data_IF_961949605941
#
_entry.id   IF_961949605941
#
_cell.length_a   1.000
_cell.length_b   1.000
_cell.length_c   1.000
_cell.angle_alpha   90.00
_cell.angle_beta   90.00
_cell.angle_gamma   90.00
#
_symmetry.space_group_name_H-M   'P 1'
#
loop_
_entity.id
_entity.type
_entity.pdbx_description
1 polymer ?
#
# COMPACT_ATOMS: atom_id res chain seq x y z
N UNK A 1 5.48 3.54 -4.12
CA UNK A 1 5.58 1.53 -4.77
C UNK A 1 4.79 1.11 -3.54
N UNK A 2 4.29 -0.11 -3.95
CA UNK A 2 3.60 -1.09 -3.02
C UNK A 2 3.91 -2.65 -3.99
N UNK A 3 4.09 -3.42 -2.37
CA UNK A 3 4.28 -4.93 -2.82
C UNK A 3 3.15 -5.63 -2.25
N UNK A 4 2.62 -6.99 -2.54
CA UNK A 4 1.89 -7.89 -2.40
C UNK A 4 2.59 -9.44 -2.30
N UNK A 5 2.54 -9.80 -1.59
CA UNK A 5 2.91 -11.48 -1.02
C UNK A 5 1.75 -12.54 -1.68
N UNK A 6 1.64 -13.02 -2.47
CA UNK A 6 0.65 -14.24 -2.27
C UNK A 6 1.78 -15.72 -2.20
N UNK A 7 0.75 -16.67 -1.41
CA UNK A 7 1.42 -17.96 -1.51
C UNK A 7 0.29 -18.41 -2.69
N UNK A 8 1.16 -19.57 -3.54
CA UNK A 8 0.50 -20.92 -3.97
C UNK A 8 0.04 -21.39 -3.15
N UNK A 9 -0.74 -22.56 -3.73
CA UNK A 9 -1.39 -24.29 -2.55
C UNK A 9 -0.45 -24.50 -2.83
N UNK A 10 1.36 -25.15 -3.93
CA UNK A 10 1.90 -25.74 -4.48
C UNK A 10 3.31 -24.94 -3.48
N UNK A 11 2.68 -23.70 -2.84
CA UNK A 11 4.60 -23.68 -2.34
C UNK A 11 4.62 -22.17 -2.81
N UNK A 12 4.52 -22.04 -4.23
CA UNK A 12 5.55 -20.74 -4.76
C UNK A 12 5.15 -19.37 -4.19
N UNK A 13 5.81 -18.37 -4.49
CA UNK A 13 5.45 -17.39 -3.67
C UNK A 13 5.56 -16.43 -4.61
N UNK A 14 4.63 -16.14 -4.84
CA UNK A 14 4.14 -15.15 -5.70
C UNK A 14 4.53 -13.23 -5.70
N UNK A 15 5.39 -12.19 -6.25
CA UNK A 15 5.08 -11.39 -5.75
C UNK A 15 4.29 -10.15 -6.94
N UNK A 16 3.92 -9.66 -6.33
CA UNK A 16 2.96 -8.54 -6.98
C UNK A 16 3.60 -7.25 -6.56
N UNK A 17 3.48 -6.28 -7.83
CA UNK A 17 4.29 -5.16 -7.67
C UNK A 17 3.35 -4.36 -9.08
N UNK A 18 3.91 -3.15 -8.49
CA UNK A 18 3.47 -1.70 -9.78
C UNK A 18 4.94 -2.09 -11.03
N UNK A 19 4.19 -2.06 -12.17
CA UNK A 19 5.15 -1.78 -13.19
C UNK A 19 5.06 -1.27 -14.35
N UNK A 20 5.65 -1.18 -15.88
CA UNK A 20 5.45 -0.32 -16.61
C UNK A 20 5.88 0.96 -16.56
N UNK A 21 6.26 1.37 -16.20
CA UNK A 21 6.89 2.95 -15.68
C UNK A 21 6.96 3.66 -16.86
N UNK A 22 6.00 4.91 -16.81
CA UNK A 22 6.56 6.04 -17.59
C UNK A 22 6.81 7.50 -16.11
N UNK A 23 8.00 8.22 -16.54
CA UNK A 23 8.19 8.61 -15.81
C UNK A 23 8.09 8.78 -14.41
N UNK A 24 8.51 7.59 -13.95
CA UNK A 24 8.77 7.04 -12.59
C UNK A 24 7.28 6.14 -12.33
N UNK A 25 6.24 6.66 -12.81
CA UNK A 25 5.23 5.77 -12.32
C UNK A 25 4.97 4.97 -13.30
N UNK A 26 4.25 3.63 -12.24
CA UNK A 26 3.81 2.66 -13.03
C UNK A 26 2.13 2.91 -13.78
N UNK A 27 2.50 2.17 -14.77
CA UNK A 27 0.68 2.31 -15.26
C UNK A 27 0.32 0.47 -15.26
N UNK A 28 0.83 -0.29 -14.84
CA UNK A 28 0.31 -2.13 -14.87
C UNK A 28 0.87 -1.90 -13.70
N UNK A 29 0.20 -3.45 -13.12
CA UNK A 29 0.52 -4.39 -12.41
C UNK A 29 0.95 -5.68 -12.75
N UNK A 30 2.06 -6.13 -11.93
CA UNK A 30 2.15 -7.19 -12.54
C UNK A 30 2.30 -8.35 -11.07
N UNK A 31 2.76 -10.00 -11.47
CA UNK A 31 3.36 -10.87 -10.74
C UNK A 31 4.02 -11.46 -11.07
N UNK A 32 5.25 -12.39 -10.11
CA UNK A 32 6.26 -13.11 -10.96
C UNK A 32 6.49 -13.61 -9.51
N UNK A 33 6.67 -15.20 -9.67
CA UNK A 33 7.25 -15.93 -8.93
C UNK A 33 8.70 -15.34 -8.67
N UNK A 34 8.57 -15.25 -7.10
CA UNK A 34 10.13 -15.11 -6.05
C UNK A 34 11.14 -16.00 -6.30
N UNK A 35 12.03 -15.77 -7.04
CA UNK A 35 13.62 -16.19 -6.86
C UNK A 35 14.66 -15.71 -6.31
N UNK A 36 15.02 -16.20 -5.58
CA UNK A 36 16.51 -15.24 -4.89
C UNK A 36 17.69 -14.82 -5.71
N UNK A 37 18.05 -12.87 -5.92
CA UNK A 37 18.94 -13.12 -6.19
C UNK A 37 18.02 -12.36 -8.35
N UNK A 38 17.53 -13.01 -8.01
CA UNK A 38 16.67 -12.82 -9.74
C UNK A 38 16.65 -11.37 -9.66
N UNK A 39 16.89 -10.93 -10.83
CA UNK A 39 16.12 -9.40 -11.91
C UNK A 39 14.98 -10.30 -12.68
N UNK A 40 13.81 -9.37 -13.05
CA UNK A 40 12.78 -9.81 -14.01
C UNK A 40 12.83 -7.79 -14.62
N UNK A 41 12.61 -8.19 -16.28
CA UNK A 41 12.45 -7.06 -16.83
C UNK A 41 10.76 -7.23 -17.34
N UNK A 42 10.56 -6.22 -17.73
CA UNK A 42 8.99 -6.21 -18.91
C UNK A 42 8.98 -7.71 -19.51
N UNK A 43 10.23 -8.21 -20.17
CA UNK A 43 10.41 -9.05 -21.16
C UNK A 43 9.93 -10.35 -19.84
N UNK A 44 10.38 -10.53 -18.80
CA UNK A 44 9.64 -12.00 -17.99
C UNK A 44 8.56 -11.67 -17.28
N UNK A 45 7.27 -10.71 -17.39
CA UNK A 45 6.66 -10.68 -16.37
C UNK A 45 5.30 -10.21 -17.45
N UNK A 46 3.98 -11.12 -16.97
CA UNK A 46 3.09 -10.90 -17.39
C UNK A 46 2.38 -9.25 -16.58
N UNK A 47 2.48 -8.66 -17.66
CA UNK A 47 1.68 -7.05 -17.62
C UNK A 47 0.37 -6.90 -17.59
N UNK A 48 -0.33 -6.46 -16.60
CA UNK A 48 -1.84 -5.70 -16.32
C UNK A 48 -2.22 -4.36 -16.53
N UNK A 49 -2.98 -4.11 -16.90
CA UNK A 49 -3.48 -2.80 -16.95
C UNK A 49 -5.43 -3.10 -16.73
N UNK A 50 -5.29 -2.87 -15.38
CA UNK A 50 -6.74 -3.04 -14.84
C UNK A 50 -7.67 -2.05 -15.02
N UNK A 51 -6.95 -0.77 -14.68
CA UNK A 51 -7.53 0.64 -15.35
C UNK A 51 -7.43 1.34 -16.45
N UNK A 52 -8.17 1.40 -17.11
CA UNK A 52 -7.53 2.31 -18.87
C UNK A 52 -7.06 3.89 -18.59
N UNK A 53 -5.59 4.17 -18.57
CA UNK A 53 -5.92 5.35 -18.37
C UNK A 53 -5.04 5.88 -17.20
N UNK A 54 -4.82 4.91 -16.37
CA UNK A 54 -4.49 4.92 -14.85
C UNK A 54 -3.03 4.96 -15.06
N UNK A 55 -2.04 5.49 -13.63
CA UNK A 55 -1.15 5.76 -13.41
C UNK A 55 -1.19 5.58 -11.63
N UNK A 56 0.20 5.32 -11.00
CA UNK A 56 0.32 4.66 -9.90
C UNK A 56 -0.12 3.45 -9.63
N UNK A 57 -0.07 2.50 -10.28
CA UNK A 57 -0.86 0.99 -10.20
C UNK A 57 -0.24 0.57 -8.87
N UNK A 58 -0.64 0.59 -7.60
CA UNK A 58 -0.06 0.23 -6.45
C UNK A 58 -1.13 -0.77 -5.70
N UNK A 59 -0.74 -2.24 -5.91
CA UNK A 59 -1.63 -3.17 -5.61
C UNK A 59 -1.06 -3.51 -4.01
N UNK A 60 -2.47 -3.77 -3.37
CA UNK A 60 -2.22 -4.74 -2.01
C UNK A 60 -3.29 -5.85 -2.14
N UNK A 61 -2.84 -7.02 -1.60
CA UNK A 61 -3.63 -8.22 -0.79
C UNK A 61 -3.96 -8.46 -0.14
N UNK A 62 -5.36 -9.08 -0.09
CA UNK A 62 -5.91 -10.01 1.48
C UNK A 62 -6.10 -11.57 0.76
N UNK A 63 -4.92 -11.67 1.15
CA UNK A 63 -5.22 -12.95 1.63
C UNK A 63 -6.14 -13.70 2.55
N UNK A 64 -7.25 -13.30 3.10
CA UNK A 64 -8.06 -13.85 3.83
C UNK A 64 -9.48 -14.03 3.30
N UNK A 65 -9.52 -13.10 2.58
CA UNK A 65 -10.84 -12.51 1.54
C UNK A 65 -10.33 -12.84 0.35
N UNK A 66 -9.20 -13.44 -0.37
CA UNK A 66 -8.85 -13.65 -1.49
C UNK A 66 -8.98 -12.90 -2.58
N UNK A 67 -8.78 -11.36 -2.15
CA UNK A 67 -9.15 -9.89 -3.17
C UNK A 67 -7.46 -9.04 -2.72
N UNK A 68 -7.61 -8.31 -3.98
CA UNK A 68 -6.42 -7.35 -4.54
C UNK A 68 -7.37 -6.24 -4.68
N UNK A 69 -6.66 -5.08 -4.09
CA UNK A 69 -6.84 -3.61 -4.13
C UNK A 69 -5.86 -3.40 -4.63
N UNK A 70 -6.08 -2.52 -5.73
CA UNK A 70 -5.09 -1.44 -6.77
C UNK A 70 -5.89 -0.19 -6.74
N UNK A 71 -4.61 1.10 -5.18
CA UNK A 71 -4.56 2.02 -5.85
C UNK A 71 -4.04 2.58 -6.74
N UNK A 72 -4.93 3.52 -7.58
CA UNK A 72 -4.10 4.41 -8.56
C UNK A 72 -4.77 5.73 -8.91
N UNK A 73 -4.31 6.81 -9.71
CA UNK A 73 -4.34 8.06 -9.73
C UNK A 73 -5.14 7.56 -11.56
N UNK A 74 -6.52 8.12 -11.65
CA UNK A 74 -6.96 8.78 -12.75
C UNK A 74 -7.30 9.89 -12.95
N UNK A 75 -6.86 10.91 -14.15
CA UNK A 75 -7.10 12.26 -14.14
C UNK A 75 -6.13 13.18 -12.82
N UNK A 76 -5.00 12.41 -12.37
CA UNK A 76 -4.55 12.84 -11.24
C UNK A 76 -5.45 12.81 -9.87
N UNK A 77 -6.36 12.10 -10.02
CA UNK A 77 -7.36 12.10 -8.67
C UNK A 77 -6.89 10.67 -7.95
N UNK A 78 -6.41 10.45 -6.90
CA UNK A 78 -6.37 8.65 -6.55
C UNK A 78 -7.63 8.00 -6.25
N UNK A 79 -7.97 6.97 -6.17
CA UNK A 79 -9.06 5.93 -6.06
C UNK A 79 -8.08 4.86 -5.34
N UNK A 80 -9.13 3.67 -5.28
CA UNK A 80 -8.88 2.16 -4.93
C UNK A 80 -10.27 1.72 -5.84
N UNK A 81 -9.66 0.40 -6.30
CA UNK A 81 -10.32 -0.16 -6.87
C UNK A 81 -10.05 -1.58 -6.51
N UNK A 82 -11.49 -2.76 -5.86
CA UNK A 82 -10.57 -4.22 -5.19
C UNK A 82 -11.34 -4.57 -6.75
N UNK A 83 -10.66 -5.94 -6.74
CA UNK A 83 -10.86 -7.56 -7.54
C UNK A 83 -11.03 -8.49 -6.59
N UNK A 84 -12.18 -9.40 -7.13
CA UNK A 84 -11.45 -10.97 -6.77
C UNK A 84 -9.88 -11.09 -7.20
N UNK A 85 -8.78 -11.88 -6.34
CA UNK A 85 -7.81 -12.24 -6.54
C UNK A 85 -7.28 -13.15 -7.65
N UNK A 86 -8.47 -14.28 -7.94
CA UNK A 86 -8.56 -15.12 -9.14
C UNK A 86 -8.80 -14.64 -10.23
N UNK A 87 -10.52 -13.96 -9.94
CA UNK A 87 -10.78 -12.49 -11.48
C UNK A 87 -9.43 -11.88 -12.14
N UNK A 88 -8.76 -11.50 -10.95
CA UNK A 88 -7.57 -10.31 -11.48
C UNK A 88 -6.48 -10.93 -11.79
N UNK A 89 -6.47 -12.10 -11.39
CA UNK A 89 -5.04 -13.34 -12.14
C UNK A 89 -5.26 -13.84 -13.67
N UNK A 90 -6.80 -14.04 -13.63
CA UNK A 90 -6.95 -14.15 -15.66
C UNK A 90 -7.71 -13.27 -16.42
N UNK A 91 -7.04 -11.61 -15.36
CA UNK A 91 -7.51 -10.48 -16.64
C UNK A 91 -8.64 -10.13 -16.71
N UNK A 92 -9.76 -10.97 -16.42
CA UNK A 92 -10.86 -10.70 -15.49
C UNK A 92 -11.10 -9.29 -15.05
N UNK A 93 -11.27 -7.98 -15.59
CA UNK A 93 -11.34 -6.74 -14.66
C UNK A 93 -12.65 -6.35 -14.88
N UNK A 94 -13.82 -6.69 -15.30
CA UNK A 94 -15.53 -6.62 -15.50
C UNK A 94 -15.80 -6.51 -14.82
N UNK A 95 -16.13 -7.21 -13.47
CA UNK A 95 -17.05 -7.79 -11.99
C UNK A 95 -15.79 -6.78 -11.08
N UNK A 96 -15.67 -5.37 -10.80
CA UNK A 96 -14.64 -4.82 -9.98
C UNK A 96 -15.97 -5.01 -8.38
N UNK A 97 -15.03 -5.53 -7.14
CA UNK A 97 -16.06 -5.13 -6.58
C UNK A 97 -16.22 -4.28 -5.34
N UNK A 98 -15.51 -3.47 -5.76
CA UNK A 98 -15.58 -1.67 -5.10
C UNK A 98 -14.68 -0.66 -5.67
N UNK A 99 -15.23 0.62 -6.35
CA UNK A 99 -14.54 1.32 -6.63
C UNK A 99 -14.71 2.66 -5.94
N UNK A 100 -13.66 3.12 -5.72
CA UNK A 100 -14.16 4.37 -4.39
C UNK A 100 -12.60 5.39 -4.82
N UNK A 101 -13.33 7.24 -4.11
CA UNK A 101 -12.25 8.00 -4.03
C UNK A 101 -11.34 7.50 -2.50
N UNK A 102 -10.01 7.83 -2.79
CA UNK A 102 -9.04 8.02 -1.89
C UNK A 102 -9.58 9.21 -1.30
N UNK A 103 -9.98 8.84 0.53
CA UNK A 103 -10.14 9.91 1.30
C UNK A 103 -9.65 10.28 2.69
N UNK A 104 -9.86 10.87 3.35
CA UNK A 104 -9.46 11.07 4.88
C UNK A 104 -8.08 10.11 5.00
N UNK A 105 -7.47 10.28 4.39
CA UNK A 105 -5.74 9.42 4.89
C UNK A 105 -5.01 10.03 5.62
N UNK A 106 -5.23 11.68 5.74
CA UNK A 106 -4.91 12.53 6.70
C UNK A 106 -5.42 13.75 7.15
N UNK A 107 -5.41 14.51 8.12
CA UNK A 107 -6.21 15.50 8.34
C UNK A 107 -5.89 16.86 7.69
N UNK A 108 -4.51 17.22 7.48
CA UNK A 108 -4.02 17.90 6.10
C UNK A 108 -4.16 17.10 4.91
N UNK A 109 -4.60 17.63 3.87
CA UNK A 109 -5.15 17.11 2.34
C UNK A 109 -3.29 17.05 1.76
N UNK A 110 -2.60 17.98 1.75
CA UNK A 110 -1.35 17.61 1.75
C UNK A 110 -0.28 16.92 2.20
N UNK A 111 -0.70 16.37 3.22
CA UNK A 111 0.34 15.44 3.62
C UNK A 111 0.75 14.02 2.89
N UNK A 112 1.85 13.74 2.63
CA UNK A 112 2.66 12.36 1.70
C UNK A 112 1.33 11.24 2.32
N UNK A 113 0.90 10.62 1.11
CA UNK A 113 0.74 8.81 1.34
C UNK A 113 1.77 8.68 0.89
N UNK A 114 1.83 7.32 2.08
CA UNK A 114 3.16 6.88 2.54
C UNK A 114 2.62 4.82 2.53
N UNK A 115 1.32 4.64 2.08
CA UNK A 115 1.04 3.36 2.10
C UNK A 115 -0.72 3.01 1.88
N UNK A 116 -0.91 1.46 2.03
CA UNK A 116 -2.21 1.25 2.28
C UNK A 116 -1.98 -0.47 2.55
N UNK A 117 -3.03 -0.51 3.29
CA UNK A 117 -3.57 -2.47 3.33
C UNK A 117 -4.57 -2.73 3.31
N UNK A 118 -4.87 -3.94 2.68
CA UNK A 118 -6.80 -4.55 2.71
C UNK A 118 -6.94 -5.72 3.41
N UNK A 119 -7.55 -5.34 4.11
CA UNK A 119 -8.19 -7.22 5.05
C UNK A 119 -9.91 -6.89 5.49
N UNK A 120 -10.63 -7.85 4.82
CA UNK A 120 -11.80 -8.01 4.56
C UNK A 120 -12.52 -6.73 4.45
N UNK A 121 -13.32 -6.07 4.74
CA UNK A 121 -13.73 -4.80 4.18
C UNK A 121 -13.68 -3.74 4.39
N UNK A 122 -12.40 -3.74 5.00
CA UNK A 122 -11.51 -2.80 5.26
C UNK A 122 -10.30 -2.21 4.40
N UNK A 123 -10.12 -1.02 4.19
CA UNK A 123 -8.92 -0.44 3.60
C UNK A 123 -7.98 0.82 4.40
N UNK A 124 -7.02 0.25 5.02
CA UNK A 124 -6.01 1.17 6.11
C UNK A 124 -5.31 1.58 4.93
N UNK A 125 -5.00 2.87 5.81
CA UNK A 125 -4.32 3.94 4.83
C UNK A 125 -3.06 4.49 5.85
N UNK A 126 -2.13 5.02 5.54
CA UNK A 126 -0.60 5.98 6.14
C UNK A 126 -0.39 6.87 5.49
N UNK A 127 -0.32 8.04 6.04
CA UNK A 127 0.13 8.98 5.68
C UNK A 127 0.72 9.84 6.47
N UNK A 128 1.43 11.11 6.53
CA UNK A 128 2.46 12.03 7.26
C UNK A 128 3.82 11.95 6.67
N UNK A 129 4.26 12.90 7.18
CA UNK A 129 5.63 12.96 6.94
C UNK A 129 6.85 12.87 7.51
N UNK A 130 8.20 12.90 6.43
CA UNK A 130 9.48 12.45 7.75
C UNK A 130 9.53 14.17 8.95
N UNK A 131 9.63 13.65 9.85
CA UNK A 131 10.36 14.74 10.80
C UNK A 131 11.03 16.04 10.17
N UNK A 132 11.01 17.16 10.22
CA UNK A 132 11.32 18.41 9.61
C UNK A 132 11.36 19.61 10.94
N UNK A 133 12.71 19.83 11.30
CA UNK A 133 12.63 21.52 12.16
C UNK A 133 11.11 22.20 12.34
N UNK A 134 11.03 22.84 10.78
CA UNK A 134 9.80 23.95 10.91
C UNK A 134 8.55 22.80 10.78
N UNK A 135 8.23 21.87 9.51
CA UNK A 135 6.75 21.26 9.25
C UNK A 135 6.09 20.38 10.42
N UNK A 136 7.21 19.19 10.99
CA UNK A 136 7.56 18.17 11.44
C UNK A 136 7.98 18.23 12.98
N UNK A 137 8.45 18.64 13.41
CA UNK A 137 9.58 18.89 14.69
C UNK A 137 9.19 17.41 15.52
N UNK A 138 10.30 16.97 15.82
CA UNK A 138 10.55 15.51 16.90
C UNK A 138 10.09 15.89 18.07
N UNK A 139 9.77 17.42 18.75
CA UNK A 139 8.65 17.06 19.92
C UNK A 139 7.50 17.39 19.46
N UNK A 140 6.82 17.33 18.95
CA UNK A 140 5.03 17.23 18.23
C UNK A 140 5.14 15.73 18.16
N UNK A 141 5.83 14.98 18.23
CA UNK A 141 6.07 13.36 18.25
C UNK A 141 5.66 12.83 16.73
N UNK A 142 5.16 13.71 15.46
CA UNK A 142 5.30 13.44 14.42
C UNK A 142 3.59 13.93 14.17
N UNK A 143 3.37 14.00 12.58
CA UNK A 143 2.27 14.04 11.62
C UNK A 143 1.46 12.64 11.26
N UNK A 144 1.59 11.49 11.26
CA UNK A 144 1.36 10.49 11.42
C UNK A 144 0.49 9.94 11.66
N UNK A 145 -0.51 9.37 10.36
CA UNK A 145 -1.96 9.44 10.84
C UNK A 145 -2.05 7.53 10.14
N UNK A 146 -2.78 6.85 10.83
CA UNK A 146 -3.34 6.10 10.31
C UNK A 146 -5.09 5.92 10.03
N UNK A 147 -5.64 5.53 8.71
CA UNK A 147 -6.92 6.07 8.58
C UNK A 147 -7.64 4.60 8.15
N UNK A 148 -9.13 3.82 8.09
CA UNK A 148 -9.84 3.06 7.62
C UNK A 148 -10.61 3.81 6.80
N UNK A 149 -11.17 2.83 5.53
CA UNK A 149 -12.11 3.15 5.01
C UNK A 149 -12.69 1.95 4.75
N UNK A 150 -14.54 1.70 4.97
CA UNK A 150 -14.99 0.93 4.39
C UNK A 150 -15.43 0.66 2.76
N UNK A 151 -14.54 -0.66 2.43
CA UNK A 151 -14.43 -0.39 0.92
C UNK A 151 -16.10 -0.57 -0.20
N UNK A 152 -16.82 -1.14 0.93
CA UNK A 152 -18.55 -1.27 0.23
C UNK A 152 -18.97 -0.28 0.16
N UNK A 153 -19.03 1.36 0.93
CA UNK A 153 -19.15 2.60 1.11
C UNK A 153 -18.40 3.82 0.98
N UNK A 154 -16.94 3.36 0.72
CA UNK A 154 -16.00 4.79 1.04
C UNK A 154 -15.97 5.32 2.16
N UNK A 155 -16.86 4.56 2.86
CA UNK A 155 -17.10 5.72 4.28
C UNK A 155 -16.05 5.92 5.52
N UNK A 156 -15.28 6.91 6.02
CA UNK A 156 -14.07 7.08 6.54
C UNK A 156 -14.70 6.51 8.05
N UNK A 157 -14.15 4.97 8.42
CA UNK A 157 -14.85 4.63 9.68
C UNK A 157 -13.81 4.90 11.25
N UNK A 158 -12.47 5.58 10.47
CA UNK A 158 -11.38 5.83 11.73
C UNK A 158 -10.45 6.60 11.21
N UNK A 159 -9.38 7.45 11.81
CA UNK A 159 -8.84 8.12 11.16
C UNK A 159 -7.91 8.38 12.86
N UNK A 160 -6.56 8.08 13.20
CA UNK A 160 -5.80 8.26 14.42
C UNK A 160 -4.52 8.54 13.85
N UNK A 161 -3.55 9.32 14.77
CA UNK A 161 -2.63 9.93 14.50
C UNK A 161 -2.20 8.75 15.63
N UNK A 162 -0.90 8.64 15.40
CA UNK A 162 -0.37 7.91 15.92
C UNK A 162 1.37 8.15 15.95
N UNK A 163 1.61 7.98 17.38
CA UNK A 163 3.25 8.20 17.83
C UNK A 163 3.99 7.22 18.42
N UNK A 164 3.82 6.43 17.48
CA UNK A 164 5.16 4.79 16.60
C UNK A 164 6.15 5.62 16.27
N UNK A 165 7.05 4.86 16.89
CA UNK A 165 8.40 5.54 16.31
C UNK A 165 8.98 6.66 16.95
N UNK A 166 7.99 7.54 17.83
CA UNK A 166 8.66 8.89 18.31
C UNK A 166 9.74 9.52 18.60
N UNK A 167 10.03 8.29 19.05
CA UNK A 167 11.68 8.41 19.69
C UNK A 167 13.00 8.00 19.07
N UNK A 168 12.63 7.88 17.19
CA UNK A 168 13.50 8.31 16.26
C UNK A 168 13.97 9.95 16.08
N UNK A 169 15.28 9.51 15.46
CA UNK A 169 15.69 10.77 15.10
C UNK A 169 15.33 11.31 13.79
N UNK A 170 15.13 10.14 12.71
CA UNK A 170 14.44 10.80 11.63
C UNK A 170 13.54 9.79 11.91
N UNK A 171 12.08 10.20 11.19
CA UNK A 171 11.08 9.31 11.30
C UNK A 171 10.23 9.79 10.47
N UNK A 172 10.12 9.02 9.30
CA UNK A 172 9.20 8.85 8.21
C UNK A 172 8.22 7.45 7.73
N UNK A 173 7.32 7.26 7.98
CA UNK A 173 6.17 6.23 7.71
C UNK A 173 6.90 6.31 5.92
N UNK A 174 6.64 4.65 6.05
CA UNK A 174 6.83 3.96 4.68
C UNK A 174 6.83 2.80 4.45
N UNK A 175 5.10 2.73 3.90
CA UNK A 175 3.95 1.93 4.05
C UNK A 175 3.22 0.74 5.40
N UNK A 176 2.38 0.13 4.93
CA UNK A 176 1.54 -0.14 5.73
C UNK A 176 1.42 -2.17 5.62
N UNK A 177 1.28 -3.23 6.39
CA UNK A 177 0.58 -3.83 5.76
C UNK A 177 -0.18 -4.75 6.69
N UNK A 178 -1.01 -5.74 6.82
CA UNK A 178 -1.89 -6.38 7.76
C UNK A 178 -1.77 -7.91 7.10
N UNK A 179 -0.88 -8.77 8.79
CA UNK A 179 -0.43 -9.93 8.54
C UNK A 179 -1.65 -10.47 10.12
N UNK A 180 -1.92 -11.82 9.52
CA UNK A 180 -2.45 -12.35 10.75
C UNK A 180 -1.57 -13.37 11.64
N UNK A 181 -1.28 -13.32 12.60
CA UNK A 181 -0.52 -14.89 13.37
C UNK A 181 -1.76 -14.83 14.44
N UNK A 182 -1.72 -16.55 14.75
CA UNK A 182 -2.31 -17.31 15.21
C UNK A 182 -4.14 -16.13 15.04
N UNK A 183 -4.73 -16.91 14.20
CA UNK A 183 -5.98 -16.00 13.83
C UNK A 183 -6.32 -14.47 13.86
N UNK A 184 -5.67 -13.79 14.73
CA UNK A 184 -5.31 -12.49 15.06
C UNK A 184 -5.24 -11.57 13.73
N UNK A 185 -5.50 -10.39 12.84
CA UNK A 185 -4.74 -9.50 12.42
C UNK A 185 -3.92 -8.66 13.38
N UNK A 186 -2.92 -7.95 12.17
CA UNK A 186 -2.17 -7.24 13.02
C UNK A 186 -1.67 -6.38 11.84
N UNK A 187 -2.07 -4.61 12.48
CA UNK A 187 -1.54 -3.52 11.23
C UNK A 187 0.12 -3.31 11.65
N UNK A 188 0.81 -3.70 10.92
CA UNK A 188 2.27 -3.03 10.93
C UNK A 188 2.23 -1.82 10.33
N UNK A 189 3.34 -1.11 10.58
CA UNK A 189 3.68 0.28 10.14
C UNK A 189 5.35 -0.07 9.76
N UNK A 190 5.76 0.59 8.95
CA UNK A 190 7.17 0.75 8.79
C UNK A 190 7.53 2.16 9.16
N UNK A 191 8.29 2.35 9.67
CA UNK A 191 9.69 3.78 9.75
C UNK A 191 10.88 3.80 8.86
N UNK A 192 11.29 4.65 8.12
CA UNK A 192 12.49 4.81 8.11
C UNK A 192 13.42 6.05 9.12
N UNK A 193 14.40 5.45 9.25
CA UNK A 193 15.33 6.43 10.34
C UNK A 193 16.63 6.15 9.70
N UNK A 194 17.39 7.00 10.59
CA UNK A 194 19.18 7.33 10.56
C UNK A 194 19.36 8.10 9.67
N UNK A 195 20.50 8.39 8.76
CA UNK A 195 20.48 9.28 7.84
C UNK A 195 20.75 9.57 6.67
N UNK A 196 20.57 10.11 5.96
CA UNK A 196 20.74 9.98 4.20
C UNK A 196 21.93 8.68 3.86
N UNK A 197 21.75 7.99 3.27
CA UNK A 197 22.53 6.82 2.77
C UNK A 197 22.90 5.80 3.85
N UNK A 198 22.76 6.02 5.33
CA UNK A 198 22.74 5.19 5.98
C UNK A 198 21.33 4.99 6.94
N UNK A 199 20.31 4.65 6.10
CA UNK A 199 19.05 4.60 6.02
C UNK A 199 18.58 3.35 6.85
N UNK A 200 17.74 3.42 8.24
CA UNK A 200 17.25 1.72 9.02
C UNK A 200 16.05 2.06 9.09
N UNK A 201 15.24 0.38 8.46
CA UNK A 201 13.64 0.28 8.56
C UNK A 201 13.39 -0.18 10.22
N UNK A 202 12.73 0.14 10.68
CA UNK A 202 12.10 0.02 11.88
C UNK A 202 10.43 -0.33 11.34
N UNK A 203 10.02 -1.71 12.14
CA UNK A 203 8.61 -2.23 12.09
C UNK A 203 7.91 -2.22 13.25
N UNK A 204 7.03 -1.35 13.37
CA UNK A 204 5.96 -1.26 14.62
C UNK A 204 4.51 -1.89 14.32
N UNK A 205 3.91 -2.44 15.08
CA UNK A 205 2.29 -2.92 15.12
C UNK A 205 1.53 -2.64 15.92
N UNK A 206 0.06 -2.43 16.14
CA UNK A 206 -1.38 -2.51 16.22
C UNK A 206 -1.76 -3.76 16.68
#
# INVERSE_FOLDING_TARGET
>A
MAMGVQHGADGTLWIWTETDAVDGYGRGVTRFRFAPGATRTTGDVNIRHPVEGSRTNQPALCPVTGRIAVRYRLGGTPRYRVWDLAAFTARDYAAGLADLAQTGAHPDPAAPFQGFALHGDHLYQLAGSAYDPRANPPAGHGDTHVSCLDIRTGELLARHRTEAAYSLRHREPEGLAVRTTGGTPHLYLGFASGDRGARKFSIYYK
#
